data_IF_836710714633
#
_entry.id   IF_836710714633
#
_cell.length_a   1.000
_cell.length_b   1.000
_cell.length_c   1.000
_cell.angle_alpha   90.00
_cell.angle_beta   90.00
_cell.angle_gamma   90.00
#
_symmetry.space_group_name_H-M   'P 1'
#
loop_
_entity.id
_entity.type
_entity.pdbx_description
1 polymer ?
#
# COMPACT_ATOMS: atom_id res chain seq x y z
N UNK A 1 -15.74 -13.66 -6.12
CA UNK A 1 -16.17 -14.60 -5.35
C UNK A 1 -16.69 -14.54 -3.62
N UNK A 2 -15.74 -14.23 -3.21
CA UNK A 2 -15.64 -14.37 -1.44
C UNK A 2 -16.81 -12.89 -0.99
N UNK A 3 -16.86 -11.52 -1.41
CA UNK A 3 -18.16 -10.83 -1.73
C UNK A 3 -19.45 -11.09 -1.47
N UNK A 4 -19.59 -11.80 -2.85
CA UNK A 4 -21.01 -11.50 -3.52
C UNK A 4 -21.25 -13.31 -2.42
N UNK A 5 -20.56 -14.10 -2.20
CA UNK A 5 -21.09 -15.51 -1.38
C UNK A 5 -21.92 -14.35 0.03
N UNK A 6 -21.22 -12.92 0.68
CA UNK A 6 -21.70 -12.75 1.72
C UNK A 6 -22.24 -12.10 1.86
N UNK A 7 -23.09 -11.54 0.45
CA UNK A 7 -23.95 -10.33 0.14
C UNK A 7 -22.93 -9.21 0.32
N UNK A 8 -22.17 -8.55 -0.12
CA UNK A 8 -21.21 -7.77 -0.04
C UNK A 8 -21.41 -6.75 -1.69
N UNK A 9 -21.28 -5.84 -1.90
CA UNK A 9 -21.35 -4.76 -2.97
C UNK A 9 -19.70 -5.03 -3.05
N UNK A 10 -19.33 -5.90 -4.35
CA UNK A 10 -18.02 -5.48 -4.90
C UNK A 10 -18.01 -5.47 -6.27
N UNK A 11 -18.90 -4.15 -6.99
CA UNK A 11 -18.79 -3.80 -7.74
C UNK A 11 -17.69 -2.47 -8.01
N UNK A 12 -17.11 -1.96 -6.40
CA UNK A 12 -15.64 -1.13 -6.09
C UNK A 12 -14.43 -1.93 -6.67
N UNK A 13 -14.11 -3.09 -6.86
CA UNK A 13 -13.36 -3.77 -6.60
C UNK A 13 -12.42 -4.22 -8.19
N UNK A 14 -11.88 -3.21 -7.98
CA UNK A 14 -10.98 -3.24 -9.39
C UNK A 14 -9.65 -3.55 -9.10
N UNK A 15 -9.57 -4.92 -10.28
CA UNK A 15 -8.38 -6.08 -10.50
C UNK A 15 -7.57 -4.84 -11.70
N UNK A 16 -6.31 -5.38 -11.75
CA UNK A 16 -5.33 -5.04 -12.28
C UNK A 16 -3.98 -6.02 -12.12
N UNK A 17 -3.42 -6.85 -13.75
CA UNK A 17 -2.21 -7.44 -13.13
C UNK A 17 -0.61 -6.65 -12.81
N UNK A 18 -0.72 -5.21 -12.71
CA UNK A 18 0.44 -4.71 -12.57
C UNK A 18 0.80 -4.22 -11.12
N UNK A 19 -0.53 -4.22 -10.17
CA UNK A 19 -0.22 -4.15 -9.10
C UNK A 19 -0.76 -2.58 -8.58
N UNK A 20 -0.98 -1.95 -7.19
CA UNK A 20 -1.12 -0.90 -6.69
C UNK A 20 -0.49 -0.04 -6.38
N UNK A 21 1.50 -0.21 -6.85
CA UNK A 21 2.32 0.60 -6.91
C UNK A 21 2.31 0.80 -8.02
N UNK A 22 2.28 0.37 -9.15
CA UNK A 22 2.44 0.66 -10.87
C UNK A 22 1.32 1.16 -11.64
N UNK A 23 -0.14 0.50 -10.93
CA UNK A 23 -1.29 0.93 -11.25
C UNK A 23 -2.05 0.99 -10.16
N UNK A 24 -2.45 2.15 -9.63
CA UNK A 24 -3.44 2.14 -8.49
C UNK A 24 -4.52 2.49 -9.58
N UNK A 25 -5.37 1.40 -8.87
CA UNK A 25 -6.76 1.40 -9.24
C UNK A 25 -7.79 2.85 -9.09
N UNK A 26 -7.41 3.19 -7.65
CA UNK A 26 -8.19 4.54 -7.03
C UNK A 26 -7.11 5.57 -6.66
N UNK A 27 -7.36 6.08 -7.62
CA UNK A 27 -5.58 7.58 -7.72
C UNK A 27 -5.69 8.68 -6.39
N UNK A 28 -7.24 9.15 -7.02
CA UNK A 28 -7.29 10.33 -5.93
C UNK A 28 -8.41 9.73 -4.83
N UNK A 29 -8.71 7.94 -4.79
CA UNK A 29 -9.32 7.91 -3.42
C UNK A 29 -8.76 8.49 -1.86
N UNK A 30 -9.70 9.02 -1.51
CA UNK A 30 -9.27 9.87 0.37
C UNK A 30 -10.16 8.43 1.15
N UNK A 31 -9.62 7.67 1.52
CA UNK A 31 -10.46 6.24 2.74
C UNK A 31 -10.52 7.06 3.73
N UNK A 32 -11.29 7.41 4.58
CA UNK A 32 -11.84 7.49 5.98
C UNK A 32 -11.13 6.27 6.88
N UNK A 33 -11.14 4.51 6.29
CA UNK A 33 -10.58 3.24 7.37
C UNK A 33 -9.86 3.08 6.06
N UNK A 34 -8.46 2.52 6.19
CA UNK A 34 -8.03 1.54 5.56
C UNK A 34 -7.61 0.44 6.34
N UNK A 35 -7.69 -1.01 5.96
CA UNK A 35 -7.07 -1.85 6.29
C UNK A 35 -6.47 -3.32 5.49
N UNK A 36 -5.40 -3.12 5.76
CA UNK A 36 -4.29 -4.30 4.69
C UNK A 36 -4.12 -5.10 5.44
N UNK A 37 -3.33 -6.43 5.33
CA UNK A 37 -2.32 -7.50 5.07
C UNK A 37 -1.23 -7.49 3.82
N UNK A 38 -0.37 -6.35 3.43
CA UNK A 38 0.23 -6.67 2.64
C UNK A 38 1.13 -7.95 2.28
N UNK A 39 1.98 -7.76 1.66
CA UNK A 39 3.17 -8.88 1.77
C UNK A 39 4.13 -8.77 2.67
N UNK A 40 4.89 -10.01 3.23
CA UNK A 40 5.59 -9.02 3.42
C UNK A 40 6.76 -8.94 3.29
N UNK A 41 8.05 -8.05 3.51
CA UNK A 41 8.89 -7.59 2.65
C UNK A 41 9.41 -8.36 1.48
N UNK A 42 8.04 -7.74 0.70
CA UNK A 42 8.48 -7.60 -0.88
C UNK A 42 9.42 -7.35 -1.67
N UNK A 43 10.08 -7.64 -2.12
CA UNK A 43 11.55 -7.50 -3.33
C UNK A 43 10.40 -7.20 -4.82
N UNK A 44 11.50 -6.50 -5.23
CA UNK A 44 10.89 -6.67 -7.08
C UNK A 44 9.73 -5.62 -6.83
N UNK A 45 9.31 -4.47 -6.38
CA UNK A 45 7.73 -3.87 -6.39
C UNK A 45 8.11 -2.52 -7.52
N UNK A 46 8.91 -2.61 -8.36
CA UNK A 46 8.89 -1.36 -9.35
C UNK A 46 9.93 -0.13 -8.59
N UNK A 47 10.80 -0.65 -7.79
CA UNK A 47 11.67 0.62 -7.09
C UNK A 47 11.97 2.03 -7.74
N UNK A 48 12.83 1.27 -8.63
CA UNK A 48 13.51 2.21 -9.77
C UNK A 48 12.79 2.77 -10.47
N UNK A 49 11.49 2.34 -11.05
CA UNK A 49 10.58 3.16 -11.77
C UNK A 49 10.12 4.51 -10.71
N UNK A 50 9.83 4.01 -9.33
CA UNK A 50 9.10 4.90 -8.35
C UNK A 50 10.08 5.80 -7.72
N UNK A 51 10.97 5.77 -8.12
CA UNK A 51 12.05 6.91 -7.39
C UNK A 51 11.22 8.58 -6.88
N UNK A 52 10.40 9.24 -8.29
CA UNK A 52 10.04 10.51 -7.70
C UNK A 52 8.69 10.39 -7.89
N UNK A 53 7.89 9.25 -6.76
CA UNK A 53 6.44 9.61 -6.73
C UNK A 53 6.27 10.08 -5.64
N UNK A 54 4.90 10.25 -6.06
CA UNK A 54 4.41 11.54 -4.56
C UNK A 54 4.26 11.04 -3.63
N UNK A 55 3.92 9.61 -3.44
CA UNK A 55 3.40 8.78 -2.40
C UNK A 55 4.47 9.15 -0.96
N UNK A 56 5.94 9.11 -1.51
CA UNK A 56 7.10 9.12 -0.75
C UNK A 56 7.48 10.22 -0.13
N UNK A 57 6.21 10.53 0.32
CA UNK A 57 6.16 12.46 1.64
C UNK A 57 7.23 12.09 2.97
N UNK A 58 7.87 10.36 2.96
CA UNK A 58 8.76 10.56 4.83
C UNK A 58 9.65 9.87 4.31
N UNK A 59 10.04 9.71 2.78
CA UNK A 59 11.37 9.01 2.49
C UNK A 59 11.02 8.05 1.28
N UNK A 60 12.40 7.80 0.51
CA UNK A 60 12.03 6.41 -0.82
C UNK A 60 12.01 5.15 0.07
N UNK A 61 11.00 4.70 0.22
CA UNK A 61 11.21 2.94 1.09
C UNK A 61 12.40 2.28 -0.09
N UNK A 62 13.11 1.45 0.73
CA UNK A 62 14.23 0.46 0.39
C UNK A 62 13.84 -0.20 -0.60
N UNK A 63 14.38 -0.31 -2.07
CA UNK A 63 14.57 -1.45 -2.63
C UNK A 63 13.76 -2.98 -2.60
N UNK A 64 14.84 -3.57 -1.46
CA UNK A 64 15.05 -4.96 -1.45
C UNK A 64 13.45 -5.08 -0.03
N UNK A 65 13.12 -4.42 -0.30
CA UNK A 65 11.80 -3.87 1.22
C UNK A 65 10.48 -3.00 1.04
N UNK A 66 9.29 -3.58 0.62
CA UNK A 66 8.10 -2.75 0.41
C UNK A 66 6.90 -2.39 1.14
N UNK A 67 7.84 -2.61 2.97
CA UNK A 67 6.89 -2.66 3.78
C UNK A 67 6.64 -1.53 4.21
N UNK A 68 7.22 0.06 4.21
CA UNK A 68 6.61 1.30 4.11
C UNK A 68 6.55 1.81 2.84
N UNK A 69 6.34 1.35 1.45
CA UNK A 69 5.96 1.04 0.23
C UNK A 69 4.58 1.53 0.56
N UNK A 70 4.21 0.31 1.60
CA UNK A 70 3.16 0.07 1.65
C UNK A 70 2.39 0.89 2.22
N UNK A 71 3.03 0.92 3.55
CA UNK A 71 2.24 2.28 4.24
C UNK A 71 2.64 3.84 3.77
N UNK A 72 3.33 3.88 3.13
CA UNK A 72 2.98 5.20 2.11
C UNK A 72 2.19 5.48 1.55
N UNK A 73 1.73 4.25 0.78
CA UNK A 73 0.69 4.11 -0.19
C UNK A 73 -0.48 3.93 0.24
N UNK A 74 -0.94 3.52 1.32
CA UNK A 74 -2.14 3.78 2.79
C UNK A 74 -2.27 5.49 3.13
N UNK A 75 -1.31 5.37 3.65
CA UNK A 75 -0.77 7.26 3.86
C UNK A 75 -1.31 8.30 3.04
N UNK A 76 -0.83 7.91 1.98
CA UNK A 76 -1.71 8.73 0.66
C UNK A 76 -3.10 8.55 0.40
N UNK A 77 -3.36 7.66 0.64
CA UNK A 77 -4.84 7.46 0.43
C UNK A 77 -5.84 7.54 2.11
N UNK A 78 -5.57 7.99 2.48
CA UNK A 78 -6.11 7.71 4.01
C UNK A 78 -6.24 9.79 4.01
N UNK A 79 -7.66 9.55 4.01
CA UNK A 79 -8.18 10.74 4.72
C UNK A 79 -7.65 11.87 5.62
N UNK A 80 -7.39 13.09 6.09
CA UNK A 80 -7.24 13.78 7.07
C UNK A 80 -7.65 13.64 8.57
N UNK A 81 -9.05 12.82 8.38
CA UNK A 81 -9.11 12.28 9.76
C UNK A 81 -9.60 10.87 9.63
N UNK A 82 -8.81 10.04 8.82
CA UNK A 82 -8.80 8.53 8.50
C UNK A 82 -8.33 7.80 9.21
N UNK A 83 -8.73 6.44 9.62
CA UNK A 83 -7.81 5.59 10.38
C UNK A 83 -7.31 4.54 9.69
N UNK A 84 -6.22 3.88 9.58
CA UNK A 84 -5.70 2.59 8.60
C UNK A 84 -5.03 1.73 10.07
N UNK A 85 -5.09 0.66 9.68
CA UNK A 85 -4.20 -0.64 10.35
C UNK A 85 -3.60 -1.29 9.42
N UNK A 86 -2.61 -1.96 9.88
CA UNK A 86 -2.06 -2.69 8.58
C UNK A 86 -1.22 -3.79 9.32
N UNK A 87 -1.10 -5.16 9.43
CA UNK A 87 -0.21 -5.82 9.79
C UNK A 87 1.37 -5.95 8.74
N UNK A 88 2.82 -5.61 9.90
CA UNK A 88 3.81 -5.76 8.95
C UNK A 88 4.80 -6.97 9.72
N UNK A 89 6.12 -7.35 9.36
CA UNK A 89 6.35 -8.24 10.07
C UNK A 89 7.38 -7.26 10.95
N UNK A 90 7.68 -8.24 12.51
CA UNK A 90 8.47 -7.84 13.82
C UNK A 90 9.63 -6.51 13.06
N UNK A 91 10.36 -7.30 12.44
CA UNK A 91 11.92 -6.88 12.23
C UNK A 91 11.13 -5.05 11.25
N UNK A 92 10.08 -4.76 11.22
CA UNK A 92 9.87 -3.01 10.47
C UNK A 92 9.52 -2.28 12.16
N UNK A 93 9.58 -3.05 13.26
CA UNK A 93 9.71 -2.07 14.68
C UNK A 93 11.37 -1.10 14.77
N UNK A 94 11.99 -1.71 14.21
CA UNK A 94 13.52 -1.68 14.64
C UNK A 94 14.75 -1.77 13.75
N UNK A 95 14.08 -1.83 12.19
CA UNK A 95 15.15 -2.45 11.31
C UNK A 95 15.70 -0.62 11.01
N UNK A 96 16.86 -0.82 11.14
CA UNK A 96 18.07 0.49 10.37
C UNK A 96 18.18 0.45 9.03
N UNK A 97 17.33 -0.63 7.95
CA UNK A 97 17.60 -0.46 6.44
C UNK A 97 16.89 1.06 5.94
N UNK A 98 18.08 1.93 5.35
CA UNK A 98 17.82 2.84 4.49
C UNK A 98 17.77 2.57 3.12
N UNK A 99 17.42 3.28 2.40
CA UNK A 99 17.06 3.66 0.63
C UNK A 99 18.25 4.07 0.35
#
# INVERSE_FOLDING_TARGET
>A
MNLALRGIDGSQVAWNSEGSFLKDAHPDLKADYILANPPFNQSDWGWDILKGDARWKYGLPPDGNANFAWIEHMIHHLAPKGVMATVLSNGSLSSNQSG
#
